data_IF_474478609800
#
_entry.id   IF_474478609800
#
_cell.length_a   1.000
_cell.length_b   1.000
_cell.length_c   1.000
_cell.angle_alpha   90.00
_cell.angle_beta   90.00
_cell.angle_gamma   90.00
#
_symmetry.space_group_name_H-M   'P 1'
#
loop_
_entity.id
_entity.type
_entity.pdbx_description
1 polymer ?
#
# COMPACT_ATOMS: atom_id res chain seq x y z
N UNK A 1 9.34 -72.45 -42.44
CA UNK A 1 11.19 -72.08 -42.08
C UNK A 1 10.84 -70.78 -42.34
N UNK A 2 10.52 -69.64 -41.03
CA UNK A 2 10.66 -67.92 -41.17
C UNK A 2 11.51 -67.37 -40.35
N UNK A 3 12.43 -67.01 -40.88
CA UNK A 3 13.34 -66.00 -40.34
C UNK A 3 13.15 -65.06 -39.72
N UNK A 4 13.21 -64.85 -38.34
CA UNK A 4 12.77 -63.65 -38.07
C UNK A 4 14.05 -62.97 -37.56
N UNK A 5 13.60 -61.26 -38.39
CA UNK A 5 15.32 -60.60 -38.20
C UNK A 5 15.23 -59.95 -37.21
N UNK A 6 15.85 -60.11 -36.72
CA UNK A 6 16.08 -59.17 -34.55
C UNK A 6 16.99 -57.92 -35.28
N UNK A 7 16.63 -56.74 -35.64
CA UNK A 7 17.29 -55.97 -34.95
C UNK A 7 18.15 -55.62 -34.34
N UNK A 8 19.10 -55.16 -34.16
CA UNK A 8 19.98 -55.69 -33.37
C UNK A 8 19.79 -54.03 -31.73
N UNK A 9 19.41 -54.30 -31.18
CA UNK A 9 19.31 -53.42 -30.00
C UNK A 9 19.81 -51.91 -29.50
N UNK A 10 21.08 -51.90 -30.04
CA UNK A 10 22.04 -51.67 -29.74
C UNK A 10 22.17 -49.90 -30.35
N UNK A 11 21.34 -50.25 -31.81
CA UNK A 11 21.23 -49.05 -32.57
C UNK A 11 19.58 -48.60 -32.21
N UNK A 12 18.73 -48.65 -31.23
CA UNK A 12 17.84 -48.10 -30.72
C UNK A 12 18.10 -47.43 -29.41
N UNK A 13 19.46 -47.56 -28.79
CA UNK A 13 19.99 -47.06 -27.88
C UNK A 13 20.43 -45.69 -28.22
N UNK A 14 21.35 -46.17 -29.25
CA UNK A 14 21.99 -44.58 -30.07
C UNK A 14 21.08 -43.75 -30.37
N UNK A 15 20.11 -43.98 -31.21
CA UNK A 15 19.21 -42.97 -31.41
C UNK A 15 18.25 -42.59 -30.30
N UNK A 16 17.94 -43.05 -29.26
CA UNK A 16 17.97 -42.33 -28.12
C UNK A 16 17.89 -41.54 -27.52
N UNK A 17 19.96 -41.72 -27.05
CA UNK A 17 20.38 -40.57 -26.77
C UNK A 17 20.79 -39.63 -27.60
N UNK A 18 20.91 -39.84 -29.07
CA UNK A 18 20.83 -38.40 -29.65
C UNK A 18 20.36 -37.91 -29.73
N UNK A 19 18.39 -38.39 -29.35
CA UNK A 19 17.58 -37.37 -29.44
C UNK A 19 17.42 -36.60 -28.10
N UNK A 20 17.81 -37.22 -27.10
CA UNK A 20 17.88 -36.27 -25.73
C UNK A 20 18.51 -35.45 -25.68
N UNK A 21 19.97 -35.90 -26.22
CA UNK A 21 21.24 -34.66 -26.39
C UNK A 21 20.86 -33.36 -27.41
N UNK A 22 19.75 -33.63 -28.21
CA UNK A 22 19.31 -33.01 -29.41
C UNK A 22 18.31 -32.25 -28.93
N UNK A 23 17.83 -32.71 -27.78
CA UNK A 23 16.00 -31.96 -26.98
C UNK A 23 16.84 -31.00 -25.76
N UNK A 24 18.71 -31.43 -25.19
CA UNK A 24 18.85 -30.62 -24.28
C UNK A 24 19.54 -29.48 -25.05
N UNK A 25 20.09 -30.17 -26.30
CA UNK A 25 20.96 -28.88 -27.07
C UNK A 25 19.42 -27.73 -27.54
N UNK A 26 18.67 -27.98 -28.10
CA UNK A 26 17.66 -27.01 -28.39
C UNK A 26 16.68 -26.41 -26.58
N UNK A 27 17.12 -27.25 -25.94
CA UNK A 27 16.49 -26.40 -24.46
C UNK A 27 17.27 -25.22 -24.17
N UNK A 28 18.72 -25.77 -24.31
CA UNK A 28 20.12 -24.53 -23.81
C UNK A 28 20.15 -23.73 -24.89
N UNK A 29 19.82 -23.44 -26.70
CA UNK A 29 19.52 -22.72 -27.44
C UNK A 29 18.59 -21.83 -26.80
N UNK A 30 17.17 -22.18 -26.73
CA UNK A 30 16.42 -21.53 -26.12
C UNK A 30 16.15 -20.89 -24.81
N UNK A 31 17.08 -20.81 -23.92
CA UNK A 31 17.44 -20.39 -22.93
C UNK A 31 18.86 -19.53 -23.22
N UNK A 32 19.18 -19.57 -24.37
CA UNK A 32 20.42 -18.15 -24.60
C UNK A 32 19.79 -17.38 -25.51
N UNK A 33 18.82 -17.31 -26.42
CA UNK A 33 17.93 -16.50 -26.89
C UNK A 33 17.23 -15.43 -26.52
N UNK A 34 16.96 -15.39 -24.76
CA UNK A 34 15.69 -14.48 -24.18
C UNK A 34 16.54 -14.20 -23.30
N UNK A 35 18.32 -13.62 -23.49
CA UNK A 35 18.90 -13.14 -22.47
C UNK A 35 19.97 -12.41 -23.18
N UNK A 36 19.74 -11.73 -24.14
CA UNK A 36 19.97 -10.89 -24.80
C UNK A 36 19.38 -8.99 -24.65
N UNK A 37 18.72 -8.81 -23.72
CA UNK A 37 18.68 -7.66 -23.70
C UNK A 37 19.81 -6.64 -22.62
N UNK A 38 20.68 -6.22 -23.23
CA UNK A 38 21.60 -5.52 -22.50
C UNK A 38 21.22 -5.04 -21.15
N UNK A 39 21.00 -5.68 -20.23
CA UNK A 39 20.79 -4.91 -18.55
C UNK A 39 22.58 -3.73 -18.60
N UNK A 40 22.54 -2.51 -19.02
CA UNK A 40 23.00 -1.91 -17.71
C UNK A 40 23.43 -1.87 -16.75
N UNK A 41 24.17 -2.13 -15.89
CA UNK A 41 23.87 -2.21 -14.50
C UNK A 41 22.78 -2.20 -13.52
N UNK A 42 22.66 -3.42 -13.29
CA UNK A 42 21.65 -2.87 -11.49
C UNK A 42 20.59 -3.72 -11.55
N UNK A 43 20.32 -4.61 -10.40
CA UNK A 43 19.04 -5.18 -9.91
C UNK A 43 18.00 -4.29 -9.89
N UNK A 44 16.78 -4.91 -10.29
CA UNK A 44 15.81 -3.93 -10.51
C UNK A 44 15.30 -3.74 -8.93
N UNK A 45 15.04 -2.71 -7.96
CA UNK A 45 14.05 -1.91 -7.15
C UNK A 45 13.01 -2.10 -7.22
N UNK A 46 12.32 -3.24 -6.03
CA UNK A 46 10.77 -3.54 -6.18
C UNK A 46 10.51 -3.04 -5.09
N UNK A 47 9.46 -1.91 -5.73
CA UNK A 47 8.56 -0.97 -4.82
C UNK A 47 7.21 -1.57 -4.57
N UNK A 48 6.65 -1.74 -3.63
CA UNK A 48 4.88 -1.82 -3.54
C UNK A 48 4.82 -0.49 -3.31
N UNK A 49 3.21 -0.59 -4.16
CA UNK A 49 2.33 0.41 -3.86
C UNK A 49 1.02 -0.17 -3.46
N UNK A 50 -0.15 0.88 -2.74
CA UNK A 50 -0.85 1.25 -2.80
C UNK A 50 -2.27 1.80 -3.50
N UNK A 51 -3.72 1.80 -4.01
CA UNK A 51 -4.48 1.89 -4.60
C UNK A 51 -4.58 3.98 -3.94
N UNK A 52 -4.06 4.26 -2.61
CA UNK A 52 -4.12 5.30 -2.14
C UNK A 52 -3.94 6.76 -3.37
N UNK A 53 -5.17 7.89 -3.42
CA UNK A 53 -4.83 9.25 -3.73
C UNK A 53 -3.93 10.16 -3.37
N UNK A 54 -2.89 10.51 -4.21
CA UNK A 54 -1.65 11.29 -3.50
C UNK A 54 -1.02 12.10 -4.60
N UNK A 55 -0.50 13.19 -4.68
CA UNK A 55 0.43 13.75 -5.96
C UNK A 55 1.36 13.14 -6.60
N UNK A 56 1.82 11.89 -5.67
CA UNK A 56 3.34 11.36 -6.30
C UNK A 56 2.96 10.13 -7.31
N UNK A 57 1.52 10.23 -7.56
CA UNK A 57 1.23 9.16 -8.16
C UNK A 57 1.57 9.85 -9.73
N UNK A 58 1.61 11.14 -9.75
CA UNK A 58 1.85 11.70 -10.86
C UNK A 58 3.53 11.22 -11.29
N UNK A 59 4.57 11.25 -10.77
CA UNK A 59 5.68 10.89 -10.64
C UNK A 59 6.03 9.30 -11.16
N UNK A 60 5.19 8.84 -10.36
CA UNK A 60 5.34 7.57 -10.43
C UNK A 60 4.60 6.87 -11.77
N UNK A 61 3.62 7.45 -12.35
CA UNK A 61 3.18 7.16 -13.43
C UNK A 61 4.32 7.81 -14.92
N UNK A 62 4.78 8.98 -14.62
CA UNK A 62 5.75 9.66 -15.36
C UNK A 62 7.10 9.01 -15.27
N UNK A 63 7.73 7.70 -14.70
CA UNK A 63 8.89 7.46 -14.56
C UNK A 63 10.13 8.55 -13.68
N UNK A 64 9.14 9.64 -13.04
CA UNK A 64 10.31 10.37 -12.45
C UNK A 64 11.36 9.64 -11.70
N UNK A 65 10.71 8.52 -10.45
CA UNK A 65 11.88 7.93 -9.91
C UNK A 65 12.31 7.33 -10.18
N UNK A 66 12.07 6.61 -11.41
CA UNK A 66 13.73 5.95 -12.19
C UNK A 66 14.67 6.99 -13.08
N UNK A 67 13.93 7.82 -13.70
CA UNK A 67 14.76 8.63 -14.13
C UNK A 67 15.57 9.83 -12.81
N UNK A 68 15.18 10.05 -12.05
CA UNK A 68 16.14 10.83 -10.79
C UNK A 68 17.03 9.88 -10.12
N UNK A 69 16.66 8.68 -9.86
CA UNK A 69 17.23 7.74 -9.06
C UNK A 69 18.77 7.02 -9.72
N UNK A 70 18.08 7.10 -11.17
CA UNK A 70 18.98 6.45 -12.15
C UNK A 70 18.86 4.84 -11.86
N UNK A 71 17.74 4.41 -11.58
CA UNK A 71 17.20 2.80 -11.19
C UNK A 71 16.36 2.37 -11.66
N UNK A 72 16.38 1.09 -12.41
CA UNK A 72 15.27 0.77 -12.59
C UNK A 72 14.38 0.21 -11.40
N UNK A 73 12.95 0.58 -11.57
CA UNK A 73 12.04 0.30 -10.44
C UNK A 73 11.22 -0.79 -11.19
N UNK A 74 10.62 -1.42 -10.06
CA UNK A 74 9.50 -2.58 -10.91
C UNK A 74 8.14 -2.41 -9.17
N UNK A 75 7.37 -1.23 -9.82
CA UNK A 75 6.60 -1.28 -8.91
C UNK A 75 5.18 -2.47 -8.72
N UNK A 76 4.85 -2.79 -7.66
CA UNK A 76 4.14 -3.57 -7.67
C UNK A 76 3.10 -3.59 -6.82
N UNK A 77 1.76 -3.86 -7.05
CA UNK A 77 0.75 -3.16 -6.60
C UNK A 77 0.24 -4.36 -5.69
N UNK A 78 -0.23 -3.57 -4.68
CA UNK A 78 -0.81 -4.22 -3.53
C UNK A 78 -2.09 -3.94 -3.36
N UNK A 79 -3.18 -4.84 -2.19
CA UNK A 79 -4.47 -4.25 -2.60
C UNK A 79 -4.70 -3.71 -0.76
N UNK A 80 -3.70 -4.14 0.48
CA UNK A 80 -4.06 -4.12 1.94
C UNK A 80 -2.07 -3.90 1.86
N UNK A 81 -2.46 -2.67 3.23
CA UNK A 81 -0.93 -2.30 3.80
C UNK A 81 -0.17 -3.65 4.62
N UNK A 82 -1.22 -4.44 5.04
CA UNK A 82 -1.04 -5.69 5.88
C UNK A 82 0.03 -6.63 4.76
N UNK A 83 -0.49 -6.76 3.87
CA UNK A 83 -0.09 -7.41 2.64
C UNK A 83 1.49 -7.07 1.87
N UNK A 84 1.83 -5.69 1.73
CA UNK A 84 2.88 -4.98 1.48
C UNK A 84 3.62 -5.19 3.07
N UNK A 85 3.18 -5.13 4.06
CA UNK A 85 4.34 -5.59 5.22
C UNK A 85 4.79 -7.20 5.09
N UNK A 86 3.99 -8.27 4.69
CA UNK A 86 3.82 -9.59 4.65
C UNK A 86 5.14 -9.60 3.41
N UNK A 87 5.42 -8.77 2.20
CA UNK A 87 6.25 -8.74 0.96
C UNK A 87 7.29 -7.88 1.39
N UNK A 88 7.78 -7.33 2.38
CA UNK A 88 9.07 -6.56 2.61
C UNK A 88 9.18 -7.69 4.08
N UNK A 89 8.56 -8.40 4.55
CA UNK A 89 8.68 -9.42 5.79
C UNK A 89 9.93 -10.81 4.67
N UNK A 90 9.11 -11.09 3.71
CA UNK A 90 9.71 -12.18 2.97
C UNK A 90 10.98 -11.72 2.21
N UNK A 91 11.34 -10.36 2.01
CA UNK A 91 11.75 -9.75 0.85
C UNK A 91 11.68 -9.71 -0.32
N UNK A 92 10.58 -9.90 -0.51
CA UNK A 92 9.98 -9.85 -2.30
C UNK A 92 9.46 -8.30 -2.78
N UNK A 93 9.89 -7.26 -1.82
CA UNK A 93 10.12 -5.93 -2.04
C UNK A 93 10.84 -5.37 -1.23
N UNK A 94 11.57 -3.75 -1.23
CA UNK A 94 12.28 -3.16 -0.59
C UNK A 94 11.53 -2.08 0.31
N UNK A 95 11.03 -1.54 -0.85
CA UNK A 95 10.02 -0.23 0.11
C UNK A 95 8.90 -0.63 -0.66
N UNK A 96 7.93 0.29 0.28
CA UNK A 96 6.55 0.28 0.55
C UNK A 96 5.80 1.08 0.82
N UNK A 97 4.50 1.53 0.19
CA UNK A 97 4.06 2.33 1.01
C UNK A 97 2.16 2.01 1.47
N UNK A 98 2.49 2.11 3.15
CA UNK A 98 2.00 1.77 3.91
C UNK A 98 1.13 2.44 4.74
N UNK A 99 0.09 2.50 5.41
CA UNK A 99 -0.24 3.16 6.62
C UNK A 99 0.54 3.22 7.65
N UNK A 100 -0.11 4.00 9.09
CA UNK A 100 0.66 3.74 10.53
C UNK A 100 0.12 2.76 11.27
N UNK A 101 -0.81 2.45 10.51
CA UNK A 101 -1.26 1.38 11.37
C UNK A 101 -0.90 -0.24 10.99
N UNK A 102 -0.62 -0.68 9.92
CA UNK A 102 0.29 -1.49 9.93
C UNK A 102 1.83 -1.35 10.02
N UNK A 103 2.17 0.07 9.51
CA UNK A 103 3.79 -0.14 10.41
C UNK A 103 3.71 -0.56 11.97
N UNK A 104 2.71 0.22 12.73
CA UNK A 104 2.75 -0.02 14.07
C UNK A 104 2.66 -1.28 14.49
N UNK A 105 1.89 -2.27 13.48
CA UNK A 105 2.14 -3.62 13.72
C UNK A 105 3.34 -4.75 13.51
N UNK A 106 3.89 -3.99 12.57
CA UNK A 106 5.27 -4.38 11.57
C UNK A 106 5.99 -4.43 12.64
N UNK A 107 6.33 -2.74 13.04
CA UNK A 107 7.72 -2.56 14.32
C UNK A 107 7.55 -3.05 15.32
N UNK A 108 5.61 -3.61 15.96
CA UNK A 108 6.28 -4.16 17.22
C UNK A 108 6.15 -5.82 17.38
N UNK A 109 6.17 -6.33 15.84
CA UNK A 109 6.91 -7.94 15.58
C UNK A 109 8.20 -7.78 14.96
N UNK A 110 8.90 -6.86 15.52
CA UNK A 110 10.25 -6.47 15.46
C UNK A 110 11.10 -6.63 13.75
N UNK A 111 10.10 -6.67 12.71
CA UNK A 111 10.52 -6.46 11.25
C UNK A 111 11.30 -5.36 11.22
N UNK A 112 12.35 -5.26 10.85
CA UNK A 112 13.28 -4.62 10.15
C UNK A 112 13.19 -3.29 9.18
N UNK A 113 12.10 -2.59 9.37
CA UNK A 113 11.90 -1.32 8.28
C UNK A 113 11.57 -0.46 9.66
N UNK A 114 11.81 0.50 8.65
CA UNK A 114 11.59 2.14 9.09
C UNK A 114 10.76 3.10 8.15
N UNK A 115 9.99 3.86 8.78
CA UNK A 115 9.47 5.39 7.86
C UNK A 115 10.44 5.94 7.55
N UNK A 116 10.60 6.26 6.50
CA UNK A 116 11.18 7.43 5.88
C UNK A 116 10.91 8.82 5.03
N UNK A 117 9.36 8.63 5.09
CA UNK A 117 8.93 9.76 4.45
C UNK A 117 7.15 9.28 4.26
N UNK A 118 6.55 10.76 5.02
CA UNK A 118 4.77 10.67 5.03
C UNK A 118 4.06 11.18 3.82
N UNK A 119 3.77 10.35 3.28
CA UNK A 119 2.82 10.24 1.66
C UNK A 119 1.63 11.98 2.26
N UNK A 120 0.99 11.28 3.10
CA UNK A 120 -0.22 12.03 3.86
C UNK A 120 -0.35 11.86 5.03
N UNK A 121 -0.91 12.96 5.30
CA UNK A 121 -2.00 12.71 6.95
C UNK A 121 -3.56 12.86 6.29
N UNK A 122 -3.97 11.51 6.41
CA UNK A 122 -5.09 10.82 6.06
C UNK A 122 -6.49 11.56 6.49
N UNK A 123 -7.23 11.57 5.65
CA UNK A 123 -8.95 12.66 5.91
C UNK A 123 -9.64 12.26 5.40
N UNK A 124 -10.61 12.92 4.72
CA UNK A 124 -11.26 12.30 4.10
C UNK A 124 -11.76 11.43 2.72
N UNK A 125 -9.88 11.39 2.33
CA UNK A 125 -10.20 10.07 1.18
C UNK A 125 -10.13 8.58 2.15
N UNK A 126 -10.47 8.63 3.35
CA UNK A 126 -11.10 7.34 3.69
C UNK A 126 -12.38 7.86 4.62
N UNK A 127 -12.84 6.94 4.52
CA UNK A 127 -14.30 7.38 5.42
C UNK A 127 -15.32 6.04 5.92
N UNK A 128 -15.85 5.99 6.60
CA UNK A 128 -17.24 5.23 7.16
C UNK A 128 -18.41 5.82 6.20
N UNK A 129 -18.60 4.66 5.11
CA UNK A 129 -19.77 4.85 4.81
C UNK A 129 -20.98 3.61 5.06
N UNK A 130 -22.50 4.45 5.19
CA UNK A 130 -23.30 3.80 5.24
C UNK A 130 -23.96 2.96 4.18
N UNK A 131 -24.80 2.11 4.42
CA UNK A 131 -25.85 2.05 3.25
C UNK A 131 -26.52 2.37 2.64
N UNK A 132 -27.71 3.28 2.08
CA UNK A 132 -29.11 3.92 2.23
C UNK A 132 -30.01 2.90 2.62
N UNK A 133 -29.51 1.43 2.24
CA UNK A 133 -30.53 0.33 2.46
C UNK A 133 -30.56 0.29 4.07
N UNK A 134 -29.45 0.53 4.91
CA UNK A 134 -29.51 -0.23 6.32
C UNK A 134 -29.99 0.28 6.98
N UNK A 135 -30.47 1.00 7.13
CA UNK A 135 -31.42 2.61 8.13
C UNK A 135 -30.71 3.01 9.25
N UNK A 136 -29.57 3.09 8.85
CA UNK A 136 -28.15 3.89 9.74
C UNK A 136 -28.65 5.06 9.19
N UNK A 137 -28.59 5.51 10.28
CA UNK A 137 -28.66 6.97 10.67
C UNK A 137 -27.83 8.26 12.01
N UNK A 138 -27.34 7.40 12.56
CA UNK A 138 -27.06 7.80 13.81
C UNK A 138 -25.74 6.64 14.38
N UNK A 139 -24.31 7.38 14.11
CA UNK A 139 -23.78 6.28 14.77
C UNK A 139 -24.16 5.02 15.99
N UNK A 140 -25.35 5.27 16.59
CA UNK A 140 -25.93 3.89 17.59
C UNK A 140 -26.72 3.26 16.71
N UNK A 141 -26.97 3.58 15.61
CA UNK A 141 -27.47 2.17 14.65
C UNK A 141 -26.59 1.24 14.04
N UNK A 142 -25.51 1.57 14.28
CA UNK A 142 -24.71 0.37 13.83
C UNK A 142 -24.77 -0.63 14.95
N UNK A 143 -24.95 -0.73 15.87
CA UNK A 143 -25.77 -2.10 16.90
C UNK A 143 -26.03 -2.53 15.86
N UNK A 144 -25.42 -4.15 15.86
CA UNK A 144 -25.94 -4.89 15.32
C UNK A 144 -25.70 -4.99 13.89
N UNK A 145 -25.11 -4.28 13.15
CA UNK A 145 -24.91 -4.17 11.93
C UNK A 145 -23.83 -4.89 11.58
N UNK A 146 -23.45 -5.23 10.18
CA UNK A 146 -22.10 -5.88 9.43
C UNK A 146 -21.31 -4.47 8.42
N UNK A 147 -19.96 -4.38 9.22
CA UNK A 147 -18.97 -3.60 9.02
C UNK A 147 -18.18 -3.83 8.13
N UNK A 148 -17.56 -3.95 6.89
CA UNK A 148 -16.28 -4.49 6.29
C UNK A 148 -15.26 -3.12 6.63
N UNK A 149 -14.08 -3.74 6.82
CA UNK A 149 -12.89 -3.15 6.98
C UNK A 149 -11.76 -4.04 6.58
N UNK A 150 -10.76 -3.97 6.17
CA UNK A 150 -9.25 -4.28 5.84
C UNK A 150 -8.74 -4.31 7.49
N UNK A 151 -8.20 -5.67 7.89
CA UNK A 151 -7.98 -5.37 9.11
C UNK A 151 -6.15 -4.78 9.49
N UNK A 152 -6.13 -4.39 10.68
CA UNK A 152 -4.82 -3.93 10.87
C UNK A 152 -4.76 -2.80 9.44
N UNK A 153 -5.77 -1.95 9.23
CA UNK A 153 -5.02 -0.97 8.34
C UNK A 153 -5.69 -0.02 8.98
N UNK A 154 -5.53 1.63 8.63
CA UNK A 154 -5.37 2.88 8.85
C UNK A 154 -7.28 3.11 9.42
N UNK A 155 -7.94 2.80 8.32
CA UNK A 155 -9.37 2.42 8.32
C UNK A 155 -9.84 1.47 9.37
N UNK A 156 -9.08 0.02 9.76
CA UNK A 156 -9.87 -0.17 10.95
C UNK A 156 -9.07 0.52 12.61
N UNK A 157 -8.15 0.91 12.60
CA UNK A 157 -7.26 1.73 13.39
C UNK A 157 -8.45 3.23 13.42
N UNK A 158 -9.11 3.82 12.53
CA UNK A 158 -10.04 4.91 12.64
C UNK A 158 -11.20 4.24 12.93
N UNK A 159 -12.00 3.20 12.41
CA UNK A 159 -12.92 2.25 12.87
C UNK A 159 -13.10 2.60 14.41
N UNK A 160 -11.93 1.59 14.96
CA UNK A 160 -12.30 1.08 16.25
C UNK A 160 -12.15 2.35 17.05
N UNK A 161 -11.82 3.67 16.62
CA UNK A 161 -11.36 4.83 17.34
C UNK A 161 -13.01 5.67 17.37
N UNK A 162 -13.16 5.73 16.39
CA UNK A 162 -14.54 5.94 15.82
C UNK A 162 -16.20 5.35 16.93
N UNK A 163 -16.13 3.87 17.10
CA UNK A 163 -16.66 3.22 18.05
C UNK A 163 -16.36 3.57 19.19
N UNK A 164 -15.16 3.89 19.84
CA UNK A 164 -14.66 4.12 21.26
C UNK A 164 -15.47 5.13 21.17
N UNK A 165 -15.03 6.66 20.82
CA UNK A 165 -15.34 7.66 20.98
C UNK A 165 -17.09 7.85 21.12
N UNK A 166 -18.07 7.26 20.21
CA UNK A 166 -19.41 6.78 20.46
C UNK A 166 -19.88 6.32 21.42
N UNK A 167 -18.94 5.42 22.68
CA UNK A 167 -18.80 4.70 23.39
C UNK A 167 -19.87 3.28 22.94
N UNK A 168 -19.69 3.01 21.93
CA UNK A 168 -20.30 1.67 21.10
C UNK A 168 -18.76 0.54 21.36
N UNK A 169 -19.48 -0.20 22.33
CA UNK A 169 -18.30 -1.55 22.34
C UNK A 169 -18.39 -2.30 21.19
N UNK A 170 -17.14 -2.64 21.05
CA UNK A 170 -17.33 -3.59 19.70
C UNK A 170 -17.82 -5.11 19.54
N UNK A 171 -17.87 -5.68 20.33
CA UNK A 171 -18.93 -6.91 20.23
C UNK A 171 -20.61 -6.48 20.10
N UNK A 172 -20.64 -4.90 20.38
CA UNK A 172 -22.32 -4.78 19.99
C UNK A 172 -22.79 -4.92 18.04
N UNK A 173 -21.14 -4.68 17.23
CA UNK A 173 -21.09 -4.22 15.90
C UNK A 173 -20.29 -5.50 15.27
N UNK A 174 -20.69 -6.30 14.03
CA UNK A 174 -20.14 -7.40 13.30
C UNK A 174 -18.95 -7.01 12.34
N UNK A 175 -17.69 -6.61 13.06
CA UNK A 175 -16.95 -6.25 11.96
C UNK A 175 -16.20 -7.29 11.55
N UNK A 176 -16.10 -7.27 10.25
CA UNK A 176 -15.16 -8.37 9.12
C UNK A 176 -14.37 -7.78 8.31
N UNK A 177 -13.54 -8.79 8.23
CA UNK A 177 -12.39 -8.58 7.47
C UNK A 177 -12.40 -8.46 6.14
N UNK A 178 -12.52 -7.86 5.02
CA UNK A 178 -12.56 -7.74 3.55
C UNK A 178 -11.37 -6.55 2.70
N UNK A 179 -10.90 -6.98 2.19
CA UNK A 179 -10.30 -6.35 0.54
C UNK A 179 -10.81 -5.34 0.45
N UNK A 180 -10.03 -4.10 -0.29
CA UNK A 180 -11.13 -3.33 -0.50
C UNK A 180 -12.23 -3.61 -2.39
N UNK A 181 -11.38 -4.40 -2.78
CA UNK A 181 -11.61 -5.35 -3.74
C UNK A 181 -13.33 -6.20 -3.76
N UNK A 182 -13.01 -6.51 -2.14
CA UNK A 182 -13.96 -7.82 -1.99
C UNK A 182 -15.84 -6.72 -1.09
N UNK A 183 -14.46 -5.54 -0.61
CA UNK A 183 -15.56 -4.85 0.27
C UNK A 183 -17.04 -4.17 -0.83
N UNK A 184 -16.14 -3.39 -2.01
CA UNK A 184 -17.03 -3.34 -3.39
C UNK A 184 -17.62 -4.54 -4.06
N UNK A 185 -17.44 -5.58 -3.24
CA UNK A 185 -17.77 -6.90 -4.39
C UNK A 185 -19.33 -6.83 -3.17
N UNK A 186 -19.05 -6.81 -1.87
CA UNK A 186 -19.75 -7.15 -0.80
C UNK A 186 -21.04 -6.18 -0.59
N UNK A 187 -20.46 -4.70 -0.92
CA UNK A 187 -21.01 -3.55 -1.08
C UNK A 187 -22.09 -3.59 -2.21
N UNK A 188 -22.19 -4.05 -3.16
CA UNK A 188 -22.89 -4.27 -4.54
C UNK A 188 -23.90 -5.04 -4.04
N UNK A 189 -23.79 -6.05 -3.87
CA UNK A 189 -25.06 -7.88 -3.45
C UNK A 189 -25.60 -7.53 -2.20
N UNK A 190 -25.30 -6.15 -1.10
CA UNK A 190 -25.91 -6.02 -0.41
C UNK A 190 -25.64 -6.34 1.12
N UNK A 191 -24.27 -7.44 1.08
CA UNK A 191 -24.21 -7.96 2.48
C UNK A 191 -23.65 -7.64 3.51
N UNK A 192 -23.25 -6.27 3.50
CA UNK A 192 -22.52 -5.51 4.15
C UNK A 192 -23.24 -4.31 4.68
N UNK A 193 -23.76 -3.84 5.67
CA UNK A 193 -24.63 -2.26 6.08
C UNK A 193 -23.46 -1.56 5.95
N UNK A 194 -22.51 -1.84 6.14
CA UNK A 194 -21.49 -0.25 6.17
C UNK A 194 -19.97 -0.91 5.94
N UNK A 195 -19.20 0.32 5.12
CA UNK A 195 -17.52 -0.35 5.02
C UNK A 195 -16.77 1.38 5.38
N UNK A 196 -15.65 0.85 6.24
CA UNK A 196 -15.01 2.11 6.46
C UNK A 196 -13.36 1.74 5.41
N UNK A 197 -13.28 2.42 4.43
CA UNK A 197 -12.50 2.16 3.13
C UNK A 197 -11.90 3.25 2.26
N UNK A 198 -11.02 3.08 1.62
CA UNK A 198 -10.46 4.05 0.61
C UNK A 198 -10.82 3.84 -1.06
N UNK A 199 -9.87 4.75 -1.87
CA UNK A 199 -10.47 4.27 -3.17
C UNK A 199 -10.37 3.21 -3.85
N UNK A 200 -10.17 2.36 -4.64
CA UNK A 200 -12.12 3.01 -5.49
C UNK A 200 -12.98 2.22 -4.76
N UNK A 201 -13.00 2.17 -3.38
CA UNK A 201 -13.86 1.27 -3.18
C UNK A 201 -14.58 2.21 -2.11
N UNK A 202 -14.32 3.42 -1.96
CA UNK A 202 -14.79 4.37 -1.39
C UNK A 202 -15.83 5.03 -1.78
N UNK A 203 -15.53 5.27 -3.58
CA UNK A 203 -16.31 5.95 -4.38
C UNK A 203 -17.49 5.30 -4.78
N UNK A 204 -16.98 3.79 -4.72
CA UNK A 204 -18.39 3.34 -4.92
C UNK A 204 -19.47 2.77 -4.04
N UNK A 205 -18.67 2.55 -2.74
CA UNK A 205 -19.81 2.66 -1.83
C UNK A 205 -20.55 4.08 -1.40
N UNK A 206 -20.04 5.87 -2.08
CA UNK A 206 -20.77 6.44 -1.71
C UNK A 206 -21.63 6.94 -2.73
N UNK A 207 -21.82 6.02 -3.81
CA UNK A 207 -22.30 6.40 -5.21
C UNK A 207 -23.81 5.33 -4.45
N UNK A 208 -24.02 5.19 -3.19
CA UNK A 208 -25.60 4.62 -2.96
C UNK A 208 -25.35 4.40 -1.25
N UNK A 209 -24.50 5.32 -0.22
CA UNK A 209 -24.38 5.29 0.47
C UNK A 209 -24.28 6.68 1.21
N UNK A 210 -24.05 6.75 2.69
CA UNK A 210 -23.69 8.23 3.38
C UNK A 210 -22.40 8.00 4.00
N UNK A 211 -21.68 9.59 4.18
CA UNK A 211 -20.39 8.98 5.17
C UNK A 211 -20.96 9.57 6.20
N UNK A 212 -20.81 8.56 7.43
CA UNK A 212 -21.02 8.89 8.79
C UNK A 212 -19.99 9.66 9.53
N UNK A 213 -18.62 9.12 8.93
CA UNK A 213 -17.80 10.06 9.89
C UNK A 213 -16.42 8.97 8.12
N UNK A 214 -15.37 9.81 8.92
CA UNK A 214 -14.18 10.27 7.98
C UNK A 214 -12.85 10.00 8.71
N UNK A 215 -11.42 9.89 8.22
CA UNK A 215 -9.94 9.73 8.94
C UNK A 215 -9.79 11.05 9.97
N UNK A 216 -10.19 12.47 9.01
CA UNK A 216 -9.72 13.42 9.14
C UNK A 216 -10.61 13.91 10.66
N UNK A 217 -12.22 13.69 10.95
CA UNK A 217 -12.73 13.95 11.96
C UNK A 217 -12.14 12.75 13.40
N UNK A 218 -11.90 11.56 12.75
CA UNK A 218 -11.54 10.93 13.81
C UNK A 218 -9.85 11.32 14.31
N UNK A 219 -9.15 11.82 13.57
CA UNK A 219 -8.41 12.38 13.55
C UNK A 219 -8.16 13.27 14.71
N UNK A 220 -9.39 14.29 14.61
CA UNK A 220 -9.48 15.50 15.47
C UNK A 220 -10.04 14.93 16.61
N UNK A 221 -10.66 13.89 17.04
CA UNK A 221 -10.74 13.03 18.33
C UNK A 221 -9.57 12.31 18.75
N UNK A 222 -8.24 13.00 18.43
CA UNK A 222 -6.84 11.99 18.96
C UNK A 222 -6.68 10.91 18.47
N UNK A 223 -6.81 10.33 17.10
CA UNK A 223 -6.62 9.18 16.38
C UNK A 223 -5.95 9.05 15.26
N UNK A 224 -4.96 10.60 14.68
CA UNK A 224 -4.56 11.02 13.86
C UNK A 224 -4.27 9.43 12.49
N UNK A 225 -4.16 9.40 11.47
CA UNK A 225 -3.90 8.44 10.82
C UNK A 225 -2.52 8.63 9.73
N UNK A 226 -1.52 7.59 8.73
CA UNK A 226 -1.23 8.63 7.79
C UNK A 226 -1.00 7.53 7.17
N UNK A 227 -0.51 7.77 6.13
CA UNK A 227 0.17 7.43 4.48
C UNK A 227 1.75 7.69 4.82
N UNK A 228 2.53 6.53 4.10
CA UNK A 228 4.13 6.33 4.47
C UNK A 228 4.53 5.86 3.42
N UNK A 229 5.98 5.89 3.50
CA UNK A 229 7.03 5.12 2.39
C UNK A 229 7.84 4.12 3.88
N UNK A 230 7.89 3.50 3.63
CA UNK A 230 8.44 2.67 4.61
C UNK A 230 9.85 2.05 3.46
N UNK A 231 11.02 1.27 4.71
CA UNK A 231 12.04 0.98 3.65
C UNK A 231 12.56 -0.46 4.57
N UNK A 232 13.20 -1.56 3.71
CA UNK A 232 13.88 -2.07 4.85
C UNK A 232 15.36 -1.53 5.21
N UNK A 233 15.57 -1.93 6.62
CA UNK A 233 16.88 -1.22 6.98
C UNK A 233 18.24 -1.25 6.17
N UNK A 234 18.22 -3.09 6.17
CA UNK A 234 19.27 -3.15 4.85
C UNK A 234 19.72 -3.09 3.65
N UNK A 235 18.40 -2.05 2.77
CA UNK A 235 18.44 -1.71 1.82
C UNK A 235 18.85 -0.45 1.81
N UNK A 236 18.31 0.29 2.82
CA UNK A 236 18.42 2.11 3.48
C UNK A 236 19.78 1.67 4.00
N UNK A 237 20.59 1.18 4.53
CA UNK A 237 22.15 1.28 4.52
C UNK A 237 22.87 1.42 3.39
N UNK A 238 22.56 0.34 2.31
CA UNK A 238 23.25 0.23 1.10
C UNK A 238 22.88 1.34 0.07
N UNK A 239 21.83 1.94 -0.18
CA UNK A 239 21.21 2.53 -0.57
C UNK A 239 21.05 4.24 -0.51
N UNK A 240 21.28 4.74 0.13
CA UNK A 240 20.99 6.46 0.57
C UNK A 240 20.98 7.51 -0.43
N UNK A 241 21.66 7.48 -1.54
CA UNK A 241 21.41 8.22 -2.66
C UNK A 241 20.08 7.72 -3.50
N UNK A 242 19.24 6.52 -3.52
CA UNK A 242 18.42 5.89 -3.86
C UNK A 242 17.01 6.64 -3.25
N UNK A 243 17.21 6.45 -1.92
CA UNK A 243 16.54 7.07 -1.48
C UNK A 243 16.46 8.48 -0.84
N UNK A 244 17.38 9.06 -0.90
CA UNK A 244 17.73 10.84 -0.98
C UNK A 244 16.44 10.97 -2.60
N UNK A 245 17.03 10.58 -3.66
CA UNK A 245 16.30 11.03 -5.16
C UNK A 245 14.95 10.58 -4.79
N UNK A 246 14.28 9.14 -4.09
CA UNK A 246 12.97 9.32 -3.74
C UNK A 246 12.39 10.18 -3.25
N UNK A 247 12.99 10.62 -2.44
CA UNK A 247 12.51 11.69 -1.20
C UNK A 247 12.07 12.77 -2.05
N UNK A 248 12.95 13.42 -2.47
CA UNK A 248 13.15 14.60 -3.15
C UNK A 248 12.13 14.79 -4.58
N UNK A 249 11.68 13.26 -5.48
CA UNK A 249 11.18 13.11 -6.74
C UNK A 249 9.40 13.35 -5.58
N UNK A 250 9.68 12.82 -4.28
CA UNK A 250 8.14 13.09 -3.68
C UNK A 250 7.72 14.42 -3.25
N UNK A 251 8.93 14.68 -2.77
CA UNK A 251 8.56 15.64 -2.56
C UNK A 251 8.03 17.10 -3.35
N UNK A 252 8.65 17.00 -4.12
CA UNK A 252 8.16 18.11 -5.64
C UNK A 252 6.91 17.63 -6.14
N UNK A 253 6.22 16.74 -5.81
CA UNK A 253 4.86 16.76 -6.34
C UNK A 253 3.70 17.32 -5.25
N UNK A 254 4.38 16.69 -4.14
CA UNK A 254 3.99 17.46 -3.43
C UNK A 254 3.45 18.95 -2.71
N UNK A 255 4.86 19.62 -2.97
CA UNK A 255 5.27 20.79 -2.95
C UNK A 255 4.27 21.41 -4.24
N UNK A 256 4.29 21.08 -5.49
CA UNK A 256 3.60 21.21 -6.54
C UNK A 256 1.83 21.22 -6.08
N UNK A 257 1.57 20.51 -5.36
CA UNK A 257 -0.07 20.52 -5.22
C UNK A 257 0.01 21.25 -3.75
N UNK A 258 0.63 21.52 -3.33
CA UNK A 258 0.49 22.76 -2.17
C UNK A 258 0.60 24.23 -2.59
N UNK A 259 1.19 24.24 -3.70
CA UNK A 259 1.75 25.52 -4.06
C UNK A 259 0.23 26.11 -4.79
N UNK A 260 -0.39 25.77 -5.45
CA UNK A 260 -1.77 25.54 -6.03
C UNK A 260 -2.76 24.36 -6.17
N UNK A 261 -3.17 23.96 -5.36
CA UNK A 261 -4.03 22.56 -5.42
C UNK A 261 -5.10 22.87 -6.92
N UNK A 262 -5.59 24.11 -7.02
CA UNK A 262 -6.88 24.62 -8.05
C UNK A 262 -5.76 24.00 -9.55
N UNK A 263 -4.61 24.86 -9.91
CA UNK A 263 -3.89 24.54 -10.70
C UNK A 263 -3.72 23.13 -11.21
N UNK A 264 -3.06 22.80 -9.96
CA UNK A 264 -2.48 20.87 -10.51
C UNK A 264 -3.86 19.99 -10.88
N UNK A 265 -5.13 20.37 -10.13
CA UNK A 265 -6.29 19.71 -10.64
C UNK A 265 -6.75 20.13 -11.95
N UNK A 266 -6.43 20.67 -12.66
CA UNK A 266 -7.11 21.44 -13.78
C UNK A 266 -6.28 21.07 -15.44
N UNK A 267 -4.84 20.77 -14.66
CA UNK A 267 -4.33 19.39 -15.59
C UNK A 267 -4.26 18.05 -15.41
N UNK A 268 -5.22 17.95 -16.60
CA UNK A 268 -6.27 16.30 -17.19
C UNK A 268 -5.06 15.64 -16.92
N UNK A 269 -3.68 15.59 -17.42
CA UNK A 269 -2.60 14.81 -17.69
C UNK A 269 -2.20 14.21 -15.76
N UNK A 270 -2.24 15.10 -15.03
CA UNK A 270 -1.85 14.72 -13.76
C UNK A 270 -3.39 14.36 -13.09
N UNK A 271 -4.43 14.58 -13.46
CA UNK A 271 -5.51 13.98 -12.99
C UNK A 271 -5.87 12.42 -13.42
N UNK A 272 -5.50 12.48 -14.46
CA UNK A 272 -5.97 11.00 -15.39
C UNK A 272 -4.74 9.70 -14.97
N UNK A 273 -3.13 10.47 -14.32
CA UNK A 273 -2.01 9.88 -14.19
C UNK A 273 -2.58 9.36 -12.88
N UNK A 274 -2.83 9.66 -11.77
CA UNK A 274 -3.59 9.49 -10.27
C UNK A 274 -4.63 8.49 -10.88
N UNK A 275 -5.81 8.61 -11.51
CA UNK A 275 -6.98 8.18 -12.18
C UNK A 275 -6.60 6.65 -12.35
N UNK A 276 -5.83 6.47 -13.27
CA UNK A 276 -4.85 5.28 -13.84
C UNK A 276 -4.12 3.88 -12.74
N UNK A 277 -3.17 4.79 -12.23
CA UNK A 277 -2.87 3.76 -11.13
C UNK A 277 -3.32 3.43 -9.89
N UNK A 278 -4.63 4.72 -9.62
CA UNK A 278 -5.73 4.18 -8.34
C UNK A 278 -6.67 3.57 -8.55
N UNK A 279 -7.08 3.51 -9.81
CA UNK A 279 -8.53 2.97 -10.06
C UNK A 279 -9.48 3.52 -10.05
N UNK A 280 -9.21 5.17 -9.93
CA UNK A 280 -10.28 5.71 -9.18
C UNK A 280 -11.08 6.63 -10.62
N UNK A 281 -12.06 7.07 -10.47
CA UNK A 281 -12.96 7.84 -11.76
C UNK A 281 -12.04 9.58 -11.64
N UNK A 282 -11.55 9.39 -12.81
CA UNK A 282 -10.70 11.31 -13.26
C UNK A 282 -11.44 12.45 -12.14
N UNK A 283 -13.21 12.23 -12.56
CA UNK A 283 -13.53 13.61 -12.08
C UNK A 283 -13.53 13.31 -10.25
N UNK A 284 -13.53 12.13 -9.68
CA UNK A 284 -13.39 11.84 -8.09
C UNK A 284 -11.80 12.77 -7.86
N UNK A 285 -10.61 12.55 -8.37
CA UNK A 285 -9.47 12.83 -7.96
C UNK A 285 -8.94 14.25 -7.68
N UNK A 286 -10.03 15.08 -7.80
CA UNK A 286 -9.58 16.43 -7.02
C UNK A 286 -10.50 16.25 -5.88
N UNK A 287 -11.16 15.90 -5.79
CA UNK A 287 -11.87 16.09 -4.12
C UNK A 287 -11.53 15.22 -3.27
N UNK A 288 -11.05 13.75 -3.65
CA UNK A 288 -9.92 12.55 -2.59
C UNK A 288 -8.49 13.76 -2.70
N UNK A 289 -8.02 14.29 -3.08
CA UNK A 289 -6.54 15.02 -3.43
C UNK A 289 -6.33 15.66 -1.62
N UNK A 290 -7.64 16.85 -2.39
CA UNK A 290 -8.20 17.69 -1.35
C UNK A 290 -8.41 17.22 0.61
N UNK A 291 -8.88 15.73 0.51
CA UNK A 291 -9.40 14.90 0.75
C UNK A 291 -7.99 14.77 2.38
N UNK A 292 -7.14 15.27 2.01
CA UNK A 292 -5.50 14.42 2.60
C UNK A 292 -5.00 16.08 3.23
N UNK A 293 -3.70 15.83 4.13
CA UNK A 293 -2.84 16.65 3.97
C UNK A 293 -1.43 16.37 3.72
N UNK A 294 -0.84 16.88 2.85
CA UNK A 294 0.15 16.80 2.24
C UNK A 294 1.62 18.00 3.23
N UNK A 295 2.53 17.43 3.65
CA UNK A 295 3.62 17.59 4.82
C UNK A 295 4.52 18.27 3.31
N UNK A 296 5.09 19.84 3.95
CA UNK A 296 6.16 20.16 3.44
C UNK A 296 7.63 19.16 3.81
N UNK A 297 8.73 20.13 2.85
CA UNK A 297 9.68 18.88 3.42
C UNK A 297 10.24 19.74 5.11
N UNK A 298 9.83 21.12 5.97
CA UNK A 298 10.06 21.34 7.10
C UNK A 298 9.36 20.54 7.98
N UNK A 299 7.47 20.24 7.52
CA UNK A 299 6.83 19.66 8.35
C UNK A 299 6.91 18.19 7.73
N UNK A 300 7.58 17.10 7.48
CA UNK A 300 8.16 15.92 7.12
C UNK A 300 9.35 15.73 8.37
N UNK A 301 10.59 16.85 8.54
CA UNK A 301 11.41 16.46 9.23
C UNK A 301 10.45 16.45 11.03
N UNK A 302 10.21 18.06 11.13
CA UNK A 302 9.52 18.34 11.80
C UNK A 302 8.84 16.77 12.76
N UNK A 303 7.53 16.75 11.80
CA UNK A 303 6.49 15.31 12.09
C UNK A 303 7.81 14.14 12.85
N UNK A 304 8.60 13.94 11.83
CA UNK A 304 9.35 12.24 11.62
C UNK A 304 10.55 12.76 13.08
N UNK A 305 11.17 13.73 13.52
CA UNK A 305 12.21 14.13 14.55
C UNK A 305 11.78 14.10 15.83
N UNK A 306 10.11 14.17 15.53
CA UNK A 306 9.74 14.72 16.94
C UNK A 306 8.49 13.50 17.34
N UNK A 307 7.27 13.89 17.22
CA UNK A 307 6.07 13.12 18.02
C UNK A 307 6.14 11.58 17.30
N UNK A 308 6.77 11.71 15.74
CA UNK A 308 6.13 10.24 15.11
C UNK A 308 6.13 8.58 15.72
N UNK A 309 7.33 8.77 16.23
CA UNK A 309 7.74 7.32 17.08
C UNK A 309 6.60 6.97 18.25
N UNK A 310 6.36 8.34 19.42
CA UNK A 310 5.08 8.18 19.76
C UNK A 310 3.63 8.06 19.46
N UNK A 311 3.51 8.58 18.06
CA UNK A 311 2.45 8.21 17.22
C UNK A 311 2.70 6.88 16.82
N UNK A 312 3.06 6.25 16.08
CA UNK A 312 3.73 4.67 16.72
C UNK A 312 3.51 3.98 17.63
N UNK A 313 4.00 4.32 18.70
CA UNK A 313 3.74 3.89 19.74
C UNK A 313 2.38 3.67 20.48
N UNK A 314 1.59 4.78 20.51
CA UNK A 314 0.13 5.11 20.46
C UNK A 314 -0.89 4.33 19.91
N UNK A 315 -0.76 4.04 18.60
CA UNK A 315 -1.28 3.36 18.04
C UNK A 315 -0.80 1.75 17.98
N UNK A 316 0.30 1.58 17.97
CA UNK A 316 0.38 -0.11 19.06
C UNK A 316 -0.27 -0.54 20.14
N UNK A 317 -0.18 0.42 20.79
CA UNK A 317 -1.10 0.13 22.31
C UNK A 317 -1.97 0.17 22.09
N UNK A 318 -2.83 0.72 21.32
CA UNK A 318 -4.46 1.06 21.25
C UNK A 318 -4.55 -1.21 20.26
N UNK A 319 -3.51 -1.38 18.82
CA UNK A 319 -3.78 -2.64 18.38
C UNK A 319 -3.36 -3.51 19.45
N UNK A 320 -2.70 -3.42 20.86
CA UNK A 320 -2.76 -4.34 21.43
C UNK A 320 -3.28 -4.95 22.14
N UNK A 321 -4.30 -3.27 22.53
CA UNK A 321 -5.65 -3.61 23.43
C UNK A 321 -6.80 -4.10 22.92
N UNK A 322 -6.73 -4.36 21.09
CA UNK A 322 -7.67 -4.88 20.25
C UNK A 322 -6.83 -6.46 20.02
N UNK A 323 -5.91 -6.94 20.77
CA UNK A 323 -5.65 -8.66 20.49
C UNK A 323 -4.85 -8.25 18.95
N UNK A 324 -4.31 -7.55 18.13
CA UNK A 324 -4.28 -7.52 17.33
C UNK A 324 -2.60 -7.32 16.77
N UNK A 325 -1.94 -6.59 17.79
CA UNK A 325 -0.29 -7.35 18.66
C UNK A 325 -0.23 -7.42 19.28
N UNK A 326 0.58 -8.66 19.92
CA UNK A 326 0.84 -9.25 20.98
C UNK A 326 2.17 -8.47 21.57
N UNK A 327 3.13 -7.75 21.64
CA UNK A 327 4.26 -7.09 22.04
C UNK A 327 3.66 -5.74 21.97
N UNK A 328 4.61 -4.80 23.31
CA UNK A 328 4.75 -3.72 22.31
C UNK A 328 6.44 -3.39 22.97
N UNK A 329 7.10 -2.41 22.19
CA UNK A 329 8.44 -1.89 22.52
C UNK A 329 8.26 -0.73 23.50
N UNK A 330 9.51 -1.00 24.09
CA UNK A 330 10.05 0.49 24.57
C UNK A 330 9.50 1.57 24.14
N UNK A 331 10.42 1.87 23.24
CA UNK A 331 9.61 3.09 22.03
C UNK A 331 9.83 2.72 21.00
N UNK A 332 9.60 3.38 19.85
CA UNK A 332 9.90 2.94 18.41
C UNK A 332 10.46 4.09 17.46
N UNK A 333 11.31 4.28 18.15
CA UNK A 333 12.42 5.38 17.52
C UNK A 333 13.13 5.05 16.43
N UNK A 334 13.58 3.56 16.80
CA UNK A 334 14.83 2.79 15.54
C UNK A 334 13.71 2.48 14.45
N UNK A 335 12.27 2.85 14.16
CA UNK A 335 11.26 2.47 13.47
C UNK A 335 10.87 4.09 12.93
N UNK A 336 11.69 4.81 12.49
CA UNK A 336 11.92 6.05 12.18
C UNK A 336 13.13 6.95 11.54
N UNK A 337 13.09 7.47 10.29
CA UNK A 337 14.50 7.63 9.96
C UNK A 337 14.11 8.93 8.77
N UNK A 338 14.46 10.56 9.58
CA UNK A 338 14.52 11.10 9.00
C UNK A 338 15.55 11.68 8.13
N UNK A 339 16.86 10.96 8.33
CA UNK A 339 17.73 11.57 7.30
C UNK A 339 17.90 11.59 5.70
N UNK A 340 17.00 10.83 5.43
CA UNK A 340 16.86 10.91 3.97
C UNK A 340 16.09 12.22 3.31
N UNK A 341 15.46 13.59 4.35
CA UNK A 341 14.96 14.55 4.58
C UNK A 341 16.07 15.42 4.15
N UNK A 342 17.61 15.49 4.56
CA UNK A 342 18.72 16.52 4.31
C UNK A 342 18.60 17.22 2.45
N UNK A 343 19.03 18.10 3.02
CA UNK A 343 19.13 19.11 1.29
C UNK A 343 20.52 18.43 0.74
#
# INVERSE_FOLDING_TARGET
>A
MSKKNSKPLWITAIVLVAIVTFIIYQNRKGQDQTSAAQSVGGQSVIVAYQTGVDPSKVAQAKGDYEKDSNQHIQWKKFDAGSDVVNALASGDVVLGNIGSSPLAAAASRNLPIEVFLITSKLGASEALVVSNKSGIKTPQDLIGKTIAVPFVSTTHYSLLSALKHWNIPEDKVKIINLRPPEISAAWERGDIDAAYVWEPALSKAQASGTVLTDSKQVGEWGAPTYDLWVVRKDFAEKNPDFLKAFVQTTLEQLEKYNQDPAAYVKDADNVQKIAQLTGSDAKDIPLLLSGNIYLDHAQQKQTLDGEFAQNIFDTAKFLKGQGKVDQLKADYKGNVNSSFLQP
#
